data_IF_447945598728
#
_entry.id   IF_447945598728
#
_cell.length_a   1.000
_cell.length_b   1.000
_cell.length_c   1.000
_cell.angle_alpha   90.00
_cell.angle_beta   90.00
_cell.angle_gamma   90.00
#
_symmetry.space_group_name_H-M   'P 1'
#
loop_
_entity.id
_entity.type
_entity.pdbx_description
1 polymer ?
#
# COMPACT_ATOMS: atom_id res chain seq x y z
N UNK A 1 -26.73 9.34 4.38
CA UNK A 1 -26.01 10.18 3.24
C UNK A 1 -25.17 8.91 2.49
N UNK A 2 -25.22 9.34 1.15
CA UNK A 2 -24.74 8.72 0.16
C UNK A 2 -24.10 7.05 0.36
N UNK A 3 -25.11 6.20 -0.59
CA UNK A 3 -24.80 4.93 -0.91
C UNK A 3 -25.41 4.73 -2.21
N UNK A 4 -24.47 5.64 -3.33
CA UNK A 4 -24.11 5.32 -4.58
C UNK A 4 -23.47 4.43 -5.06
N UNK A 5 -23.73 3.59 -5.13
CA UNK A 5 -22.44 2.32 -5.21
C UNK A 5 -22.51 2.11 -6.37
N UNK A 6 -22.25 3.14 -7.12
CA UNK A 6 -21.70 3.83 -8.55
C UNK A 6 -20.45 2.87 -9.18
N UNK A 7 -21.04 1.74 -9.91
CA UNK A 7 -19.92 0.98 -11.05
C UNK A 7 -18.82 1.86 -11.66
N UNK A 8 -18.85 2.83 -11.55
CA UNK A 8 -17.54 3.95 -11.80
C UNK A 8 -16.67 4.48 -11.11
N UNK A 9 -16.98 4.91 -9.83
CA UNK A 9 -16.16 5.08 -8.55
C UNK A 9 -14.74 4.53 -8.60
N UNK A 10 -14.58 2.89 -8.58
CA UNK A 10 -14.01 1.71 -8.78
C UNK A 10 -13.27 2.19 -9.75
N UNK A 11 -13.33 2.89 -11.03
CA UNK A 11 -12.25 2.78 -12.02
C UNK A 11 -11.40 4.25 -11.82
N UNK A 12 -12.07 5.47 -10.89
CA UNK A 12 -11.64 6.31 -10.93
C UNK A 12 -10.77 6.46 -9.56
N UNK A 13 -10.66 5.32 -8.61
CA UNK A 13 -9.56 5.28 -7.63
C UNK A 13 -8.21 4.25 -8.55
N UNK A 14 -8.56 3.45 -9.53
CA UNK A 14 -7.61 2.93 -10.33
C UNK A 14 -6.97 3.96 -10.96
N UNK A 15 -7.46 4.58 -11.72
CA UNK A 15 -7.05 5.60 -12.63
C UNK A 15 -6.47 6.67 -11.68
N UNK A 16 -6.83 7.33 -10.61
CA UNK A 16 -5.93 7.73 -9.72
C UNK A 16 -4.58 7.36 -9.29
N UNK A 17 -5.02 6.12 -8.92
CA UNK A 17 -3.88 5.44 -8.55
C UNK A 17 -2.61 5.29 -9.58
N UNK A 18 -2.78 4.64 -10.64
CA UNK A 18 -2.09 4.24 -11.87
C UNK A 18 -1.30 6.02 -12.24
N UNK A 19 -2.01 7.12 -12.28
CA UNK A 19 -1.38 8.55 -12.37
C UNK A 19 -0.88 8.56 -11.39
N UNK A 20 -0.70 8.54 -10.05
CA UNK A 20 0.46 9.07 -9.18
C UNK A 20 1.29 7.89 -9.08
N UNK A 21 1.14 6.79 -9.69
CA UNK A 21 2.37 5.87 -9.82
C UNK A 21 3.10 5.93 -10.28
N UNK A 22 2.57 5.97 -11.51
CA UNK A 22 3.63 7.15 -13.15
C UNK A 22 4.03 8.38 -12.62
N UNK A 23 3.73 9.24 -11.46
CA UNK A 23 4.30 10.31 -11.60
C UNK A 23 5.52 10.27 -10.52
N UNK A 24 5.78 9.12 -9.88
CA UNK A 24 6.78 8.47 -8.73
C UNK A 24 5.96 8.72 -7.78
N UNK A 25 4.89 9.14 -7.30
CA UNK A 25 3.98 9.92 -6.04
C UNK A 25 3.70 8.42 -5.43
N UNK A 26 4.44 7.66 -5.13
CA UNK A 26 4.12 6.33 -4.53
C UNK A 26 3.17 6.37 -3.13
N UNK A 27 3.71 7.15 -2.05
CA UNK A 27 2.99 7.52 -0.92
C UNK A 27 1.29 8.06 -1.39
N UNK A 28 1.40 9.05 -1.89
CA UNK A 28 -0.19 9.30 -2.26
C UNK A 28 -0.39 8.24 -2.89
N UNK A 29 -0.50 7.38 -3.80
CA UNK A 29 -1.06 6.15 -4.67
C UNK A 29 -1.25 5.13 -3.80
N UNK A 30 -0.47 4.77 -2.69
CA UNK A 30 -1.36 4.34 -1.43
C UNK A 30 -1.67 4.64 -0.59
N UNK A 31 -2.30 5.74 -0.22
CA UNK A 31 -3.04 6.27 0.17
C UNK A 31 -4.45 6.15 -0.90
N UNK A 32 -4.51 6.26 -2.22
CA UNK A 32 -5.34 6.16 -2.90
C UNK A 32 -6.05 4.68 -2.69
N UNK A 33 -5.03 3.56 -1.91
CA UNK A 33 -5.71 2.29 -2.52
C UNK A 33 -6.07 1.87 -0.77
N UNK A 34 -5.57 2.41 0.27
CA UNK A 34 -5.82 2.12 1.37
C UNK A 34 -7.44 2.88 1.15
N UNK A 35 -7.89 4.14 1.46
CA UNK A 35 -9.24 4.81 0.98
C UNK A 35 -10.17 4.06 0.21
N UNK A 36 -9.83 3.38 -0.96
CA UNK A 36 -10.40 2.83 -1.48
C UNK A 36 -11.55 1.92 -1.19
N UNK A 37 -13.07 2.35 -1.69
CA UNK A 37 -13.66 0.89 -1.56
C UNK A 37 -13.49 -0.06 -1.57
N UNK A 38 -13.91 -0.92 -0.74
CA UNK A 38 -14.08 -2.68 -0.77
C UNK A 38 -12.64 -3.32 -1.41
N UNK A 39 -11.69 -2.44 -0.62
CA UNK A 39 -10.16 -2.95 -1.13
C UNK A 39 -9.99 -3.01 -1.98
N UNK A 40 -10.32 -2.91 -3.46
CA UNK A 40 -10.29 -2.98 -4.88
C UNK A 40 -8.93 -2.24 -5.58
N UNK A 41 -7.92 -1.71 -4.69
CA UNK A 41 -6.61 -1.96 -4.60
C UNK A 41 -5.92 -2.66 -4.00
N UNK A 42 -6.21 -3.20 -3.02
CA UNK A 42 -5.43 -4.42 -1.88
C UNK A 42 -5.57 -5.48 -2.81
N UNK A 43 -5.07 -5.62 -3.65
CA UNK A 43 -4.89 -7.01 -4.18
C UNK A 43 -3.13 -7.04 -4.69
N UNK A 44 -3.07 -8.68 -4.58
CA UNK A 44 -1.63 -8.48 -5.15
C UNK A 44 -1.02 -8.02 -6.32
N UNK A 45 -2.26 -7.58 -7.65
CA UNK A 45 -1.61 -6.82 -8.35
C UNK A 45 -0.60 -5.73 -8.35
N UNK A 46 -1.71 -5.31 -7.13
CA UNK A 46 -0.86 -3.70 -6.75
C UNK A 46 0.71 -3.54 -5.57
N UNK A 47 0.70 -4.59 -4.88
CA UNK A 47 1.74 -5.06 -4.49
C UNK A 47 2.77 -5.46 -4.60
N UNK A 48 2.72 -6.24 -6.32
CA UNK A 48 3.34 -6.49 -7.40
C UNK A 48 3.83 -5.17 -7.76
N UNK A 49 3.27 -4.05 -8.23
CA UNK A 49 3.55 -2.89 -8.84
C UNK A 49 4.65 -2.12 -7.87
N UNK A 50 4.26 -2.46 -6.55
CA UNK A 50 5.42 -1.68 -5.59
C UNK A 50 6.52 -2.46 -5.86
N UNK A 51 6.42 -3.65 -5.65
CA UNK A 51 7.46 -4.56 -5.22
C UNK A 51 7.88 -4.28 -6.88
N UNK A 52 7.60 -3.88 -7.94
CA UNK A 52 8.20 -3.73 -9.01
C UNK A 52 9.24 -2.79 -9.02
N UNK A 53 9.16 -1.37 -8.46
CA UNK A 53 9.60 -0.28 -8.47
C UNK A 53 11.05 -0.52 -7.14
N UNK A 54 12.10 -0.42 -7.92
CA UNK A 54 13.27 -0.16 -7.09
C UNK A 54 13.42 0.85 -6.13
N UNK A 55 14.00 0.38 -4.92
CA UNK A 55 14.39 1.37 -3.99
C UNK A 55 15.27 2.01 -4.27
N UNK A 56 14.89 3.45 -4.21
CA UNK A 56 16.02 4.64 -4.53
C UNK A 56 16.65 5.42 -3.40
N UNK A 57 18.08 5.22 -3.53
CA UNK A 57 18.74 5.72 -1.94
C UNK A 57 18.22 6.81 -1.62
N UNK A 58 18.36 6.93 -0.49
CA UNK A 58 17.58 8.11 0.44
C UNK A 58 16.24 7.97 0.32
N UNK A 59 15.40 7.20 -0.50
CA UNK A 59 13.97 7.28 -0.46
C UNK A 59 13.39 5.65 0.67
N UNK A 60 12.09 5.73 1.45
CA UNK A 60 12.04 4.65 2.06
C UNK A 60 11.07 3.91 0.60
N UNK A 61 11.01 2.47 0.28
CA UNK A 61 10.53 1.98 -0.81
C UNK A 61 9.57 2.12 -0.53
N UNK A 62 8.91 1.98 -2.06
CA UNK A 62 7.71 2.50 -2.45
C UNK A 62 6.75 1.21 -1.86
N UNK A 63 6.56 0.13 -1.96
CA UNK A 63 6.07 -1.06 -1.18
C UNK A 63 5.98 -0.85 0.27
N UNK A 64 7.33 -0.35 1.23
CA UNK A 64 7.02 0.07 2.22
C UNK A 64 6.06 1.03 3.08
N UNK A 65 6.28 2.00 1.91
CA UNK A 65 5.44 3.14 2.25
C UNK A 65 3.82 2.78 2.16
N UNK A 66 3.15 1.86 1.20
CA UNK A 66 2.58 1.40 0.52
C UNK A 66 1.50 0.67 2.03
N UNK A 67 2.61 -0.03 2.48
CA UNK A 67 2.01 -1.18 3.81
C UNK A 67 1.80 -0.24 4.91
N UNK A 68 2.59 0.70 5.14
CA UNK A 68 2.74 2.26 6.18
C UNK A 68 1.39 2.65 6.11
N UNK A 69 0.89 2.95 5.09
CA UNK A 69 -0.76 3.71 5.18
C UNK A 69 -1.67 2.21 5.11
N UNK A 70 -1.61 1.49 4.45
CA UNK A 70 -2.60 0.26 4.89
C UNK A 70 -2.62 -0.32 6.09
N UNK A 71 -2.12 0.05 6.95
CA UNK A 71 -1.91 -0.46 8.42
C UNK A 71 -2.36 1.14 9.01
N UNK A 72 -2.32 1.97 8.66
CA UNK A 72 -2.97 3.10 9.23
C UNK A 72 -4.55 3.19 9.12
N UNK A 73 -4.82 2.90 8.08
CA UNK A 73 -6.18 2.76 7.42
C UNK A 73 -7.08 1.66 7.91
N UNK A 74 -6.29 0.42 8.31
CA UNK A 74 -7.23 -0.69 8.40
C UNK A 74 -5.50 -2.03 8.79
N UNK A 75 -6.75 -3.10 9.53
CA UNK A 75 -5.59 -4.28 9.66
C UNK A 75 -4.94 -4.84 8.67
N UNK A 76 -3.54 -5.20 8.16
CA UNK A 76 -2.99 -6.02 7.71
C UNK A 76 -3.74 -7.72 8.19
N UNK A 77 -3.96 -8.12 6.99
CA UNK A 77 -4.32 -9.67 7.01
C UNK A 77 -3.00 -10.80 7.68
N UNK A 78 -3.48 -12.02 7.97
CA UNK A 78 -2.29 -12.65 7.74
C UNK A 78 -1.37 -12.84 6.75
N UNK A 79 -1.76 -13.38 5.43
CA UNK A 79 -1.19 -13.20 4.38
C UNK A 79 -0.07 -11.84 4.13
N UNK A 80 -0.92 -10.81 3.64
CA UNK A 80 -0.65 -9.13 3.50
C UNK A 80 0.73 -9.00 4.77
N UNK A 81 0.46 -9.07 6.05
CA UNK A 81 1.48 -9.44 6.74
C UNK A 81 2.65 -10.26 6.07
N UNK A 82 2.84 -11.24 5.90
CA UNK A 82 3.88 -12.50 5.54
C UNK A 82 4.36 -11.93 4.52
N UNK A 83 3.72 -11.01 3.21
CA UNK A 83 4.09 -11.16 2.26
C UNK A 83 5.12 -9.48 2.31
N UNK A 84 4.36 -8.89 3.20
CA UNK A 84 5.11 -7.22 3.94
C UNK A 84 6.88 -7.70 4.67
N UNK A 85 6.56 -8.57 5.76
CA UNK A 85 7.87 -9.27 6.48
C UNK A 85 8.49 -10.05 5.68
N UNK A 86 8.61 -10.74 4.97
CA UNK A 86 9.67 -11.27 3.92
C UNK A 86 10.74 -10.21 3.04
N UNK A 87 10.46 -9.51 2.46
CA UNK A 87 10.99 -8.33 1.79
C UNK A 87 11.93 -7.54 2.47
N UNK A 88 11.49 -7.11 3.39
CA UNK A 88 11.40 -6.08 4.56
C UNK A 88 12.67 -6.84 5.87
N UNK A 89 12.32 -8.36 6.01
CA UNK A 89 13.55 -8.85 6.88
C UNK A 89 14.50 -8.78 6.26
N UNK A 90 14.51 -9.44 4.60
CA UNK A 90 15.30 -9.71 3.63
C UNK A 90 16.46 -8.80 3.92
N UNK A 91 15.82 -7.12 3.59
CA UNK A 91 16.57 -6.19 3.37
C UNK A 91 17.01 -5.16 4.71
N UNK A 92 16.64 -6.38 5.88
CA UNK A 92 17.37 -5.69 7.10
C UNK A 92 16.66 -4.61 7.74
N UNK A 93 15.65 -4.19 7.11
CA UNK A 93 14.64 -3.04 8.00
C UNK A 93 13.76 -4.07 8.60
N UNK A 94 14.18 -4.42 9.91
CA UNK A 94 13.57 -4.46 10.57
C UNK A 94 13.03 -3.55 11.56
N UNK A 95 13.59 -2.26 12.32
CA UNK A 95 12.81 -1.25 12.92
C UNK A 95 11.48 -0.91 12.12
N UNK A 96 11.08 -1.29 10.83
CA UNK A 96 10.17 -0.96 10.45
C UNK A 96 8.94 -1.61 10.65
N UNK A 97 9.46 -3.18 10.69
CA UNK A 97 8.29 -4.45 11.52
C UNK A 97 8.31 -4.03 12.78
N UNK A 98 9.19 -3.82 13.29
CA UNK A 98 8.73 -3.12 15.22
C UNK A 98 7.94 -1.59 15.24
N UNK A 99 8.12 -0.70 14.12
CA UNK A 99 7.28 0.32 14.50
C UNK A 99 6.01 0.18 14.17
N UNK A 100 5.62 -1.29 12.90
CA UNK A 100 4.50 -1.70 12.70
C UNK A 100 4.05 -2.57 13.74
N UNK A 101 4.36 -3.34 14.49
CA UNK A 101 4.36 -4.05 15.61
C UNK A 101 3.90 -3.32 16.62
N UNK A 102 4.02 -2.50 16.51
CA UNK A 102 3.85 -1.05 18.28
C UNK A 102 2.79 -0.41 17.54
N UNK A 103 2.70 -0.15 16.59
CA UNK A 103 1.50 0.34 15.64
C UNK A 103 -0.04 -0.52 16.35
N UNK A 104 -0.09 -1.89 16.40
CA UNK A 104 -0.86 -2.66 16.60
C UNK A 104 -1.21 -2.87 17.77
N UNK A 105 -0.87 -1.92 18.56
CA UNK A 105 -1.43 -1.57 20.15
C UNK A 105 -2.59 -0.28 20.17
#
# INVERSE_FOLDING_TARGET
>A
SARCNLPGADQLFVARFAQLFQSGNYSEAAKVAATAPRGILRTQQTIQQFQTVPPQANQPSPLLQYFSILLESSKLNKEESIELCRPVVMQGKKQLLEKWLKKKR
#
